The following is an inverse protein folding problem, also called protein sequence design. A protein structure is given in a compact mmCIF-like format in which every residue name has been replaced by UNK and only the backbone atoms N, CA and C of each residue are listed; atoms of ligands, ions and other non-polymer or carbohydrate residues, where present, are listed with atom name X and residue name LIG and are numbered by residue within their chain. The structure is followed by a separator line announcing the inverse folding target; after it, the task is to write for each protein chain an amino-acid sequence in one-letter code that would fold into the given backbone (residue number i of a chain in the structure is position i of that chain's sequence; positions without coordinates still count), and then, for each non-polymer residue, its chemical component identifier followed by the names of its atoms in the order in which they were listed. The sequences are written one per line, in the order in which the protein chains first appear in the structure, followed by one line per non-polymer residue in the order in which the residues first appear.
data_IF_858536376782
#
_entry.id   IF_858536376782
#
_cell.length_a   1.000
_cell.length_b   1.000
_cell.length_c   1.000
_cell.angle_alpha   90.00
_cell.angle_beta   90.00
_cell.angle_gamma   90.00
#
_symmetry.space_group_name_H-M   'P 1'
#
loop_
_entity.id
_entity.type
_entity.pdbx_description
1 polymer ?
#
# COMPACT_ATOMS: atom_id res chain seq x y z
N UNK A 1 -7.81 5.33 17.15
CA UNK A 1 -6.78 6.26 15.84
C UNK A 1 -6.58 5.25 14.95
N UNK A 2 -7.19 5.38 13.86
CA UNK A 2 -6.99 4.07 12.37
C UNK A 2 -5.80 4.87 11.46
N UNK A 3 -4.59 4.42 11.69
CA UNK A 3 -3.65 4.57 11.39
C UNK A 3 -3.19 4.13 10.05
N UNK A 4 -3.58 5.13 8.79
CA UNK A 4 -3.02 5.29 7.21
C UNK A 4 -1.44 5.23 7.35
N UNK A 5 -0.63 4.78 8.20
CA UNK A 5 0.67 4.52 8.32
C UNK A 5 0.90 3.17 8.77
N UNK A 6 2.23 2.97 8.57
CA UNK A 6 2.98 1.98 9.24
C UNK A 6 2.61 1.62 10.63
N UNK A 7 1.82 0.83 11.32
CA UNK A 7 2.08 0.31 12.86
C UNK A 7 3.20 0.09 13.18
N UNK A 8 4.46 -0.15 12.54
CA UNK A 8 5.68 -0.82 13.25
C UNK A 8 6.41 0.31 13.42
N UNK A 9 7.05 1.20 12.08
CA UNK A 9 7.68 2.10 11.45
C UNK A 9 7.16 3.60 11.86
N UNK A 10 5.93 3.59 11.28
CA UNK A 10 5.32 5.01 10.99
C UNK A 10 5.03 5.42 9.94
N UNK A 11 5.45 5.05 8.61
CA UNK A 11 6.07 5.21 7.54
C UNK A 11 4.26 5.26 6.44
N UNK A 12 4.40 6.35 5.85
CA UNK A 12 3.04 6.28 5.10
C UNK A 12 2.93 5.64 3.41
N UNK A 13 4.21 5.16 2.87
CA UNK A 13 5.11 4.71 1.48
C UNK A 13 4.87 3.30 1.72
N UNK A 14 4.07 2.80 1.08
CA UNK A 14 3.86 1.14 0.30
C UNK A 14 3.94 0.36 -0.49
N UNK A 15 3.88 -0.39 -0.97
CA UNK A 15 3.76 -1.25 -2.32
C UNK A 15 2.95 -2.47 -2.21
N UNK A 16 2.72 -2.78 -3.22
CA UNK A 16 1.76 -3.77 -3.31
C UNK A 16 2.61 -4.59 -4.72
N UNK A 17 2.07 -6.17 -4.69
CA UNK A 17 2.62 -6.94 -5.63
C UNK A 17 2.22 -7.50 -6.07
N UNK A 18 1.91 -7.70 -7.77
CA UNK A 18 0.96 -8.74 -8.50
C UNK A 18 1.09 -10.24 -8.04
N UNK A 19 -0.28 -10.76 -7.64
CA UNK A 19 0.35 -12.12 -7.26
C UNK A 19 -0.13 -12.71 -8.71
N UNK A 20 -0.25 -12.53 -9.96
CA UNK A 20 0.53 -13.40 -11.12
C UNK A 20 1.65 -13.05 -11.42
N UNK A 21 1.87 -11.82 -11.52
CA UNK A 21 3.41 -11.41 -11.60
C UNK A 21 4.19 -10.84 -10.43
N UNK A 22 5.00 -11.92 -9.84
CA UNK A 22 5.99 -11.79 -9.19
C UNK A 22 7.00 -10.25 -9.22
N UNK A 23 7.04 -10.02 -10.19
CA UNK A 23 8.00 -8.93 -10.45
C UNK A 23 7.76 -7.65 -10.58
N UNK A 24 6.09 -7.33 -11.23
CA UNK A 24 4.99 -6.25 -11.08
C UNK A 24 4.97 -5.76 -9.68
N UNK A 25 5.24 -4.59 -9.14
CA UNK A 25 4.82 -3.92 -8.35
C UNK A 25 4.66 -2.48 -8.24
N UNK A 26 3.66 -2.37 -7.88
CA UNK A 26 3.04 -0.81 -7.83
C UNK A 26 3.35 -0.03 -6.16
N UNK A 27 4.09 1.33 -6.38
CA UNK A 27 4.26 2.10 -5.43
C UNK A 27 3.19 3.20 -4.99
N UNK A 28 2.46 3.04 -3.75
CA UNK A 28 2.20 4.16 -3.49
C UNK A 28 2.07 4.62 -2.04
N UNK A 29 1.06 6.25 -1.43
CA UNK A 29 1.64 6.71 0.07
C UNK A 29 -0.05 6.84 0.16
N UNK A 30 0.04 6.91 1.42
CA UNK A 30 -1.00 6.62 2.03
C UNK A 30 -1.73 8.57 2.84
N UNK A 31 -0.96 9.28 2.11
CA UNK A 31 -1.03 10.25 2.95
C UNK A 31 -2.63 11.55 2.85
N UNK A 32 -2.80 12.61 4.06
CA UNK A 32 -4.14 12.67 3.85
C UNK A 32 -5.26 12.05 3.84
N UNK A 33 -5.44 10.76 3.83
CA UNK A 33 -6.69 9.96 3.97
C UNK A 33 -6.73 9.03 2.46
N UNK A 34 -6.02 9.00 1.63
CA UNK A 34 -6.11 8.90 0.36
C UNK A 34 -4.80 7.75 -0.22
N UNK A 35 -5.02 6.69 -0.86
CA UNK A 35 -4.20 6.45 -1.93
C UNK A 35 -3.57 7.25 -2.77
N UNK A 36 -2.21 7.41 -2.97
CA UNK A 36 -1.91 8.43 -4.24
C UNK A 36 -0.85 7.20 -4.31
N UNK A 37 -0.97 6.98 -5.66
CA UNK A 37 0.56 6.26 -6.53
C UNK A 37 1.51 7.38 -6.75
N UNK A 38 2.72 6.49 -6.10
CA UNK A 38 4.11 7.21 -5.81
C UNK A 38 4.81 6.69 -6.99
N UNK A 39 4.82 5.69 -7.77
CA UNK A 39 5.44 4.74 -8.82
C UNK A 39 5.02 5.87 -10.20
N UNK A 40 6.32 5.88 -10.92
CA UNK A 40 5.99 6.49 -12.24
C UNK A 40 5.68 5.28 -13.40
N UNK A 41 4.78 4.67 -13.03
CA UNK A 41 4.16 3.58 -13.86
C UNK A 41 2.06 4.16 -14.16
N UNK A 42 2.20 3.82 -15.31
CA UNK A 42 1.28 4.34 -16.21
C UNK A 42 -0.18 3.51 -15.75
N UNK A 43 -1.20 4.39 -15.61
CA UNK A 43 -2.33 3.72 -15.23
C UNK A 43 -3.04 2.54 -15.39
N UNK A 44 -2.92 2.08 -16.28
CA UNK A 44 -3.32 0.34 -17.03
C UNK A 44 -2.37 -0.44 -16.29
N UNK A 45 -0.85 -0.33 -15.73
CA UNK A 45 0.02 -1.02 -15.42
C UNK A 45 0.21 -1.40 -13.87
N UNK A 46 -0.69 -0.02 -13.27
CA UNK A 46 -0.95 -0.22 -11.65
C UNK A 46 -1.74 -1.56 -11.31
N UNK A 47 -1.23 -1.87 -10.50
CA UNK A 47 -2.24 -2.88 -9.60
C UNK A 47 -2.76 -1.81 -8.08
N UNK A 48 -4.26 -2.24 -8.89
CA UNK A 48 -5.45 -2.30 -8.28
C UNK A 48 -5.04 -2.40 -6.60
N UNK A 49 -4.96 -1.63 -5.37
CA UNK A 49 -5.20 -1.53 -4.36
C UNK A 49 -6.22 -1.71 -3.56
N UNK A 50 -6.76 -2.43 -2.88
CA UNK A 50 -7.80 -2.90 -2.68
C UNK A 50 -8.30 -3.16 -1.04
N UNK A 51 -8.87 -2.81 -0.06
CA UNK A 51 -9.00 -3.18 1.19
C UNK A 51 -8.59 -4.80 1.61
N UNK A 52 -8.33 -5.64 0.55
CA UNK A 52 -8.08 -7.11 0.51
C UNK A 52 -6.62 -7.02 0.16
N UNK A 53 -5.93 -6.13 -0.70
CA UNK A 53 -5.06 -6.22 -1.11
C UNK A 53 -3.30 -6.41 0.16
N UNK A 54 -2.54 -6.64 -0.24
CA UNK A 54 -1.35 -7.09 1.07
C UNK A 54 -0.50 -5.99 0.49
N UNK A 55 -0.64 -5.02 1.20
CA UNK A 55 0.22 -3.94 1.06
C UNK A 55 1.83 -4.27 1.87
N UNK A 56 3.01 -3.91 1.48
CA UNK A 56 4.23 -3.78 2.57
C UNK A 56 4.69 -2.85 2.20
N UNK A 57 5.71 -2.63 3.92
CA UNK A 57 6.18 -1.18 3.85
C UNK A 57 7.55 -1.10 3.30
N UNK A 58 7.44 0.03 2.47
CA UNK A 58 8.86 0.27 1.85
C UNK A 58 9.81 0.53 3.00
N UNK A 59 9.29 0.81 4.12
CA UNK A 59 10.73 1.20 4.78
C UNK A 59 11.19 0.55 6.30
N UNK A 60 10.51 -0.62 6.76
CA UNK A 60 10.73 -2.44 7.08
C UNK A 60 9.89 -3.32 6.36
N UNK A 61 9.55 -4.56 7.51
CA UNK A 61 8.98 -6.16 7.34
C UNK A 61 7.74 -5.72 7.83
N UNK A 62 7.27 -4.98 8.01
CA UNK A 62 5.85 -5.03 8.12
C UNK A 62 4.90 -5.13 6.50
N UNK A 63 4.08 -5.91 6.77
CA UNK A 63 3.49 -6.12 5.87
C UNK A 63 1.83 -6.97 6.33
N UNK A 64 0.63 -6.24 5.82
CA UNK A 64 -0.46 -7.05 6.03
C UNK A 64 -1.51 -6.65 5.18
N UNK A 65 -2.63 -6.58 5.23
CA UNK A 65 -3.76 -6.35 4.44
C UNK A 65 -4.38 -4.19 4.66
N UNK A 66 -4.49 -3.92 3.26
CA UNK A 66 -4.79 -2.59 3.61
C UNK A 66 -6.03 -2.08 5.09
N UNK A 67 -6.57 -2.74 4.63
CA UNK A 67 -7.89 -2.89 5.60
C UNK A 67 -7.42 -3.00 6.97
N UNK A 68 -6.07 -3.73 7.65
CA UNK A 68 -5.81 -3.69 8.76
C UNK A 68 -5.52 -2.58 9.19
N UNK A 69 -4.88 -1.06 8.37
CA UNK A 69 -4.61 -0.05 8.77
C UNK A 69 -5.56 1.24 8.12
N UNK A 70 -6.73 0.35 7.54
CA UNK A 70 -7.54 1.46 6.74
C UNK A 70 -8.50 1.67 7.74
N UNK A 71 -9.19 2.85 8.02
CA UNK A 71 -10.90 3.12 8.93
C UNK A 71 -11.64 2.43 8.47
N UNK A 72 -12.03 0.99 9.02
CA UNK A 72 -12.85 0.93 9.19
C UNK A 72 -14.71 1.87 9.61
N UNK A 73 -15.38 1.84 8.59
CA UNK A 73 -16.25 2.77 8.75
C UNK A 73 -17.57 2.07 8.95
#
# INVERSE_FOLDING_TARGET
MKQMKCPDCGAQSFYVKDPDDRFTISEFSLEGGALEYTGEEPEDERIEVLDESEIFCDRCAWHDRLRAIKPTK
#
